data_IF_353839315396
#
_entry.id   IF_353839315396
#
_cell.length_a   1.000
_cell.length_b   1.000
_cell.length_c   1.000
_cell.angle_alpha   90.00
_cell.angle_beta   90.00
_cell.angle_gamma   90.00
#
_symmetry.space_group_name_H-M   'P 1'
#
loop_
_entity.id
_entity.type
_entity.pdbx_description
1 polymer ?
#
# COMPACT_ATOMS: atom_id res chain seq x y z
N UNK A 1 53.33 -158.22 7.33
CA UNK A 1 53.31 -156.41 7.47
C UNK A 1 51.76 -156.34 6.31
N UNK A 2 50.35 -155.70 7.01
CA UNK A 2 49.11 -155.88 6.73
C UNK A 2 48.59 -155.21 5.49
N UNK A 3 47.89 -155.70 4.35
CA UNK A 3 47.33 -155.34 3.36
C UNK A 3 46.65 -154.57 3.84
N UNK A 4 46.10 -153.20 3.87
CA UNK A 4 45.42 -152.22 4.02
C UNK A 4 44.66 -152.07 2.77
N UNK A 5 43.42 -152.71 2.88
CA UNK A 5 42.18 -153.20 1.45
C UNK A 5 41.55 -151.50 2.45
N UNK A 6 41.52 -150.52 1.70
CA UNK A 6 40.51 -149.71 1.77
C UNK A 6 39.50 -149.97 0.74
N UNK A 7 37.92 -149.15 1.49
CA UNK A 7 36.63 -149.37 1.19
C UNK A 7 36.29 -148.81 -0.41
N UNK A 8 37.14 -149.59 -1.19
CA UNK A 8 36.56 -148.93 -2.76
C UNK A 8 35.32 -149.63 -3.26
N UNK A 9 35.19 -151.17 -2.51
CA UNK A 9 34.31 -151.60 -2.97
C UNK A 9 32.99 -150.94 -2.56
N UNK A 10 32.82 -150.91 -1.27
CA UNK A 10 31.24 -150.39 -1.27
C UNK A 10 31.13 -148.50 -1.53
N UNK A 11 31.83 -148.16 -2.09
CA UNK A 11 32.06 -146.64 -2.96
C UNK A 11 31.27 -147.39 -4.51
N UNK A 12 31.75 -147.83 -5.35
CA UNK A 12 31.41 -148.52 -5.99
C UNK A 12 30.12 -149.18 -6.39
N UNK A 13 29.87 -149.84 -5.29
CA UNK A 13 28.65 -150.30 -5.41
C UNK A 13 27.60 -149.23 -4.72
N UNK A 14 27.36 -148.30 -4.18
CA UNK A 14 26.76 -147.31 -4.02
C UNK A 14 26.74 -146.38 -4.86
N UNK A 15 27.59 -146.08 -6.08
CA UNK A 15 28.12 -145.19 -7.29
C UNK A 15 27.31 -145.81 -8.37
N UNK A 16 26.85 -147.47 -8.46
CA UNK A 16 26.27 -148.65 -9.21
C UNK A 16 24.14 -148.17 -8.59
N UNK A 17 23.86 -148.55 -7.57
CA UNK A 17 22.95 -148.10 -7.01
C UNK A 17 22.14 -146.57 -6.91
N UNK A 18 23.60 -145.55 -7.17
CA UNK A 18 22.93 -144.02 -7.47
C UNK A 18 22.49 -143.83 -9.36
N UNK A 19 22.86 -144.76 -9.95
CA UNK A 19 23.55 -144.60 -11.37
C UNK A 19 21.72 -145.14 -11.70
N UNK A 20 21.97 -146.86 -10.69
CA UNK A 20 20.33 -147.40 -11.05
C UNK A 20 19.08 -146.58 -10.69
N UNK A 21 18.76 -146.00 -9.60
CA UNK A 21 17.61 -145.42 -9.71
C UNK A 21 17.70 -143.60 -9.84
N UNK A 22 19.14 -143.46 -10.07
CA UNK A 22 18.59 -142.00 -11.53
C UNK A 22 18.54 -142.45 -12.82
N UNK A 23 18.39 -143.91 -13.69
CA UNK A 23 18.12 -144.62 -14.50
C UNK A 23 16.35 -144.87 -14.27
N UNK A 24 15.72 -145.19 -12.97
CA UNK A 24 14.65 -145.06 -12.63
C UNK A 24 13.87 -144.09 -12.76
N UNK A 25 14.43 -142.94 -11.95
CA UNK A 25 13.93 -142.10 -11.86
C UNK A 25 13.55 -140.90 -13.40
N UNK A 26 15.29 -141.51 -14.67
CA UNK A 26 14.71 -140.59 -15.58
C UNK A 26 13.87 -141.73 -16.90
N UNK A 27 13.44 -142.45 -16.64
CA UNK A 27 12.50 -143.67 -16.99
C UNK A 27 10.96 -142.83 -16.79
N UNK A 28 10.90 -142.97 -15.81
CA UNK A 28 9.61 -142.52 -14.98
C UNK A 28 9.53 -141.04 -15.52
N UNK A 29 10.27 -140.07 -15.64
CA UNK A 29 10.11 -139.22 -16.17
C UNK A 29 9.67 -138.51 -18.08
N UNK A 30 10.58 -139.85 -18.99
CA UNK A 30 9.90 -139.73 -20.22
C UNK A 30 8.76 -140.61 -20.89
N UNK A 31 8.39 -141.41 -20.17
CA UNK A 31 7.03 -142.40 -20.38
C UNK A 31 5.53 -141.70 -19.84
N UNK A 32 6.23 -140.80 -19.30
CA UNK A 32 4.97 -139.56 -18.66
C UNK A 32 4.68 -138.56 -19.91
N UNK A 33 3.72 -138.80 -20.63
CA UNK A 33 3.53 -137.67 -21.72
C UNK A 33 3.48 -136.06 -21.39
N UNK A 34 2.88 -136.21 -19.88
CA UNK A 34 2.13 -134.63 -19.91
C UNK A 34 3.54 -134.18 -19.24
N UNK A 35 4.44 -134.96 -18.21
CA UNK A 35 5.83 -134.61 -17.48
C UNK A 35 6.37 -134.13 -18.65
N UNK A 36 6.50 -134.79 -19.79
CA UNK A 36 7.34 -134.13 -21.03
C UNK A 36 7.01 -133.28 -21.78
N UNK A 37 6.44 -132.77 -21.93
CA UNK A 37 5.71 -132.04 -22.72
C UNK A 37 5.50 -130.57 -22.04
N UNK A 38 5.47 -130.75 -20.68
CA UNK A 38 5.00 -129.47 -19.61
C UNK A 38 5.35 -130.23 -18.21
N UNK A 39 7.18 -129.91 -17.91
CA UNK A 39 7.89 -129.84 -16.98
C UNK A 39 8.11 -128.96 -16.18
N UNK A 40 7.05 -128.21 -15.03
CA UNK A 40 7.09 -127.52 -14.49
C UNK A 40 7.45 -128.12 -13.06
N UNK A 41 8.20 -127.75 -12.19
CA UNK A 41 8.72 -127.28 -10.89
C UNK A 41 8.62 -126.52 -9.67
N UNK A 42 7.29 -126.67 -9.47
CA UNK A 42 6.27 -125.73 -8.61
C UNK A 42 6.47 -125.27 -7.28
N UNK A 43 7.25 -126.22 -6.54
CA UNK A 43 7.69 -125.79 -5.70
C UNK A 43 9.36 -125.08 -5.42
N UNK A 44 10.17 -125.43 -6.35
CA UNK A 44 11.12 -124.44 -6.61
C UNK A 44 10.97 -123.10 -7.26
N UNK A 45 9.88 -123.16 -7.99
CA UNK A 45 9.58 -121.55 -8.81
C UNK A 45 8.98 -121.33 -7.48
N UNK A 46 8.28 -121.81 -6.74
CA UNK A 46 7.53 -120.90 -5.36
C UNK A 46 8.78 -120.37 -4.79
N UNK A 47 9.57 -121.21 -4.14
CA UNK A 47 11.02 -120.52 -3.63
C UNK A 47 11.52 -119.78 -4.33
N UNK A 48 11.83 -119.75 -5.48
CA UNK A 48 12.49 -118.54 -6.26
C UNK A 48 11.24 -117.11 -5.88
N UNK A 49 10.40 -116.88 -6.49
CA UNK A 49 9.71 -116.07 -6.04
C UNK A 49 9.61 -115.30 -4.57
N UNK A 50 9.57 -116.24 -3.52
CA UNK A 50 9.97 -115.89 -2.26
C UNK A 50 11.51 -115.38 -2.10
N UNK A 51 12.19 -115.99 -2.44
CA UNK A 51 13.82 -115.41 -2.72
C UNK A 51 14.03 -113.62 -3.32
N UNK A 52 13.03 -113.34 -4.21
CA UNK A 52 12.72 -112.41 -5.10
C UNK A 52 12.42 -111.38 -3.82
N UNK A 53 10.98 -111.66 -3.52
CA UNK A 53 10.13 -110.81 -2.79
C UNK A 53 11.23 -110.58 -1.65
N UNK A 54 11.92 -111.28 -0.73
CA UNK A 54 12.58 -111.11 0.31
C UNK A 54 13.81 -110.09 -0.26
N UNK A 55 14.59 -110.02 -1.15
CA UNK A 55 15.32 -109.70 -1.73
C UNK A 55 14.96 -107.77 -1.88
N UNK A 56 13.98 -107.65 -3.00
CA UNK A 56 13.10 -106.65 -3.02
C UNK A 56 12.53 -105.99 -1.64
N UNK A 57 12.33 -106.64 -0.46
CA UNK A 57 12.07 -106.07 0.75
C UNK A 57 12.98 -105.39 1.65
N UNK A 58 14.48 -106.32 1.40
CA UNK A 58 15.66 -105.49 1.56
C UNK A 58 16.24 -104.83 0.90
N UNK A 59 15.91 -104.22 -0.65
CA UNK A 59 15.98 -103.25 -1.25
C UNK A 59 15.56 -101.94 -0.71
N UNK A 60 14.23 -102.50 -0.27
CA UNK A 60 13.36 -100.94 -0.18
C UNK A 60 13.68 -100.83 1.42
N UNK A 61 14.11 -101.57 1.99
CA UNK A 61 14.50 -101.10 3.65
C UNK A 61 15.61 -100.42 3.62
N UNK A 62 16.27 -100.98 2.39
CA UNK A 62 17.91 -99.89 2.34
C UNK A 62 18.20 -98.67 1.91
N UNK A 63 16.99 -98.33 0.87
CA UNK A 63 16.44 -97.09 0.03
C UNK A 63 15.59 -96.30 1.40
N UNK A 64 14.68 -97.00 2.29
CA UNK A 64 14.49 -96.34 3.44
C UNK A 64 14.66 -95.93 4.47
N UNK A 65 16.39 -96.61 4.29
CA UNK A 65 17.65 -96.23 4.93
C UNK A 65 18.01 -95.08 4.38
N UNK A 66 18.68 -95.14 3.49
CA UNK A 66 18.86 -93.93 2.88
C UNK A 66 18.19 -92.69 2.67
N UNK A 67 17.04 -92.76 2.88
CA UNK A 67 16.09 -91.61 2.42
C UNK A 67 15.76 -90.94 4.31
N UNK A 68 15.87 -91.90 5.01
CA UNK A 68 16.11 -91.65 6.42
C UNK A 68 17.41 -90.39 6.80
N UNK A 69 18.43 -90.90 6.04
CA UNK A 69 19.60 -90.30 6.63
C UNK A 69 19.39 -89.25 5.72
N UNK A 70 19.37 -89.00 4.32
CA UNK A 70 19.20 -87.71 3.60
C UNK A 70 18.38 -86.49 3.92
N UNK A 71 16.98 -87.35 5.03
CA UNK A 71 16.69 -85.95 5.77
C UNK A 71 17.33 -85.39 7.05
N UNK A 72 17.85 -86.55 7.46
CA UNK A 72 18.96 -85.90 8.96
C UNK A 72 19.81 -85.04 8.14
N UNK A 73 20.70 -85.49 7.24
CA UNK A 73 21.35 -84.31 6.80
C UNK A 73 21.11 -82.84 6.84
N UNK A 74 19.79 -82.79 6.27
CA UNK A 74 19.08 -81.85 5.26
C UNK A 74 18.49 -80.75 6.72
N UNK A 75 18.04 -81.63 8.06
CA UNK A 75 18.03 -81.17 8.86
C UNK A 75 18.97 -80.29 9.21
N UNK A 76 20.35 -81.02 9.49
CA UNK A 76 21.10 -80.50 10.08
C UNK A 76 21.85 -79.14 9.34
N UNK A 77 21.53 -79.45 7.81
CA UNK A 77 21.90 -77.94 7.00
C UNK A 77 21.41 -77.19 7.42
N UNK A 78 19.66 -77.47 7.69
CA UNK A 78 19.13 -76.15 7.90
C UNK A 78 19.12 -75.31 9.11
N UNK A 79 19.57 -76.28 10.03
CA UNK A 79 19.74 -75.49 11.31
C UNK A 79 21.08 -74.65 11.93
N UNK A 80 22.22 -75.09 10.59
CA UNK A 80 23.51 -74.67 10.85
C UNK A 80 23.18 -73.10 9.57
N UNK A 81 22.27 -73.27 8.93
CA UNK A 81 21.78 -71.80 7.90
C UNK A 81 21.06 -71.32 8.84
N UNK A 82 20.19 -71.77 10.25
CA UNK A 82 19.40 -71.18 10.47
C UNK A 82 20.65 -70.54 12.31
N UNK A 83 21.32 -70.93 12.63
CA UNK A 83 22.50 -70.60 13.31
C UNK A 83 23.05 -69.50 12.92
N UNK A 84 24.12 -69.76 11.59
CA UNK A 84 24.45 -68.63 11.07
C UNK A 84 24.13 -67.54 10.59
N UNK A 85 22.65 -67.01 10.27
CA UNK A 85 21.65 -66.02 10.13
C UNK A 85 21.35 -65.57 11.41
N UNK A 86 21.24 -66.54 12.53
CA UNK A 86 21.29 -65.86 14.16
C UNK A 86 22.48 -64.82 14.27
N UNK A 87 23.74 -65.57 14.23
CA UNK A 87 24.77 -64.52 14.06
C UNK A 87 25.13 -63.34 13.30
N UNK A 88 24.91 -63.37 12.05
CA UNK A 88 24.85 -62.67 11.22
C UNK A 88 23.85 -61.29 11.75
N UNK A 89 22.51 -61.61 12.07
CA UNK A 89 21.47 -61.11 12.32
C UNK A 89 21.98 -59.94 14.09
N UNK A 90 22.75 -60.96 15.00
CA UNK A 90 23.39 -60.05 16.00
C UNK A 90 24.64 -59.31 15.75
N UNK A 91 25.69 -59.91 14.95
CA UNK A 91 25.97 -58.79 14.59
C UNK A 91 26.13 -57.75 13.85
N UNK A 92 25.05 -57.55 12.90
CA UNK A 92 23.84 -56.65 12.66
C UNK A 92 23.90 -55.67 13.13
N UNK A 93 22.76 -56.22 14.54
CA UNK A 93 22.05 -55.16 15.52
C UNK A 93 23.19 -54.84 16.56
N UNK A 94 24.73 -55.34 17.01
CA UNK A 94 25.86 -54.72 17.49
C UNK A 94 26.34 -54.06 16.63
N UNK A 95 26.62 -53.85 15.25
CA UNK A 95 26.78 -52.50 14.39
C UNK A 95 25.79 -51.79 14.46
N UNK A 96 24.64 -51.72 14.06
CA UNK A 96 24.22 -50.43 14.63
C UNK A 96 23.88 -50.00 15.87
N UNK A 97 23.81 -50.59 16.59
CA UNK A 97 23.81 -50.07 17.92
C UNK A 97 25.55 -49.28 18.24
N UNK A 98 26.19 -49.71 17.35
CA UNK A 98 27.53 -48.80 17.44
C UNK A 98 27.76 -47.41 16.64
N UNK A 99 27.34 -47.71 15.51
CA UNK A 99 26.93 -46.74 14.63
C UNK A 99 25.71 -45.34 15.08
N UNK A 100 24.78 -45.65 16.11
CA UNK A 100 24.12 -45.31 16.89
C UNK A 100 24.57 -44.38 18.04
N UNK A 101 25.33 -45.15 18.59
CA UNK A 101 25.91 -44.19 20.09
C UNK A 101 27.41 -43.77 19.81
N UNK A 102 28.02 -43.71 18.52
CA UNK A 102 29.44 -43.60 18.05
C UNK A 102 29.61 -42.72 17.21
N UNK A 103 28.42 -42.97 15.79
CA UNK A 103 29.06 -42.53 14.59
C UNK A 103 27.98 -41.80 14.00
N UNK A 104 27.28 -40.62 15.24
CA UNK A 104 26.52 -39.61 14.99
C UNK A 104 26.54 -38.22 14.42
N UNK A 105 25.79 -38.05 13.77
CA UNK A 105 26.22 -36.52 12.72
C UNK A 105 26.89 -36.11 13.55
N UNK A 106 26.46 -35.63 14.70
CA UNK A 106 26.40 -34.46 16.05
C UNK A 106 28.18 -34.67 16.03
N UNK A 107 28.71 -36.40 16.17
CA UNK A 107 29.75 -36.67 16.61
C UNK A 107 30.91 -35.95 15.81
N UNK A 108 30.50 -35.84 14.21
CA UNK A 108 31.58 -34.98 13.37
C UNK A 108 32.37 -34.06 13.77
N UNK A 109 33.61 -34.07 13.39
CA UNK A 109 34.69 -32.85 13.51
C UNK A 109 33.81 -31.78 13.05
N UNK A 110 33.59 -31.76 12.06
CA UNK A 110 32.50 -30.61 11.15
C UNK A 110 30.91 -30.47 11.32
N UNK A 111 30.59 -30.83 12.76
CA UNK A 111 29.09 -30.92 13.25
C UNK A 111 28.39 -29.51 13.15
N UNK A 112 29.18 -28.34 14.10
CA UNK A 112 29.05 -27.68 13.88
C UNK A 112 29.28 -26.50 12.63
N UNK A 113 29.56 -26.87 11.26
CA UNK A 113 29.68 -26.74 9.87
C UNK A 113 28.14 -26.99 9.81
N UNK A 114 27.56 -28.32 9.63
CA UNK A 114 26.28 -28.87 9.07
C UNK A 114 25.35 -29.08 10.12
N UNK A 115 25.47 -28.90 11.28
CA UNK A 115 24.24 -29.02 11.90
C UNK A 115 24.00 -27.63 12.91
N UNK A 116 22.42 -26.60 12.22
CA UNK A 116 22.19 -25.66 13.05
C UNK A 116 22.05 -24.50 12.17
N UNK A 117 22.56 -24.54 10.83
CA UNK A 117 22.54 -23.68 9.49
C UNK A 117 21.62 -23.32 9.33
N UNK A 118 20.04 -23.71 10.32
CA UNK A 118 18.34 -22.73 10.44
C UNK A 118 18.81 -21.40 10.90
N UNK A 119 18.88 -20.29 10.33
CA UNK A 119 18.95 -19.41 10.97
C UNK A 119 19.63 -17.97 10.56
N UNK A 120 19.70 -16.88 10.23
CA UNK A 120 20.50 -15.68 10.20
C UNK A 120 21.40 -15.63 11.29
N UNK A 121 22.69 -16.07 11.24
CA UNK A 121 24.33 -16.11 12.31
C UNK A 121 23.83 -14.78 12.92
N UNK A 122 22.97 -14.86 14.34
CA UNK A 122 23.49 -13.92 15.24
C UNK A 122 24.48 -13.77 15.72
N UNK A 123 25.37 -12.75 15.21
CA UNK A 123 26.90 -12.80 15.52
C UNK A 123 27.08 -12.31 16.78
N UNK A 124 27.24 -13.45 17.78
CA UNK A 124 27.21 -12.95 19.25
C UNK A 124 27.85 -12.40 19.89
N UNK A 125 29.21 -11.64 18.78
CA UNK A 125 30.39 -11.24 18.91
C UNK A 125 30.18 -9.62 19.41
N UNK A 126 30.64 -8.99 20.81
CA UNK A 126 30.14 -7.59 21.54
C UNK A 126 31.19 -6.55 20.30
N UNK A 127 30.40 -5.60 19.68
CA UNK A 127 30.62 -4.85 19.08
C UNK A 127 31.87 -4.25 18.83
N UNK A 128 32.44 -4.17 20.23
CA UNK A 128 33.61 -3.56 20.75
C UNK A 128 34.56 -5.19 20.24
N UNK A 129 34.46 -5.48 20.14
CA UNK A 129 35.61 -6.78 18.80
C UNK A 129 35.52 -6.78 17.71
N UNK A 130 34.44 -6.12 17.00
CA UNK A 130 34.40 -5.84 15.61
C UNK A 130 35.17 -4.51 15.27
N UNK A 131 36.10 -4.52 14.60
CA UNK A 131 37.48 -3.42 14.04
C UNK A 131 37.06 -3.35 12.91
N UNK A 132 37.19 -2.67 12.19
CA UNK A 132 37.00 -1.88 11.19
C UNK A 132 37.46 -2.71 9.41
N UNK A 133 37.94 -3.88 9.91
CA UNK A 133 38.38 -5.25 9.10
C UNK A 133 36.91 -5.97 9.42
N UNK A 134 36.38 -6.34 10.03
CA UNK A 134 35.19 -6.46 9.93
C UNK A 134 34.26 -6.85 9.05
N UNK A 135 34.22 -5.52 8.37
CA UNK A 135 33.36 -4.68 7.95
C UNK A 135 31.42 -5.17 7.81
N UNK A 136 31.49 -4.97 9.22
CA UNK A 136 29.84 -5.44 9.93
C UNK A 136 29.30 -3.70 9.82
N UNK A 137 30.07 -2.70 10.24
CA UNK A 137 29.85 -1.62 10.92
C UNK A 137 30.18 -0.60 9.91
N UNK A 138 29.45 0.40 9.28
CA UNK A 138 29.80 1.71 8.52
C UNK A 138 29.94 2.63 9.27
N UNK A 139 30.27 3.48 9.57
CA UNK A 139 30.45 4.69 9.52
C UNK A 139 29.42 5.72 8.92
N UNK A 140 29.87 5.60 7.60
CA UNK A 140 28.54 6.30 6.58
C UNK A 140 27.45 5.48 6.32
N UNK A 141 26.92 4.79 6.95
CA UNK A 141 25.43 4.00 6.73
C UNK A 141 24.47 5.25 7.24
N UNK A 142 24.72 6.47 7.28
CA UNK A 142 23.80 7.48 8.07
C UNK A 142 23.11 7.23 9.33
N UNK A 143 23.53 6.88 10.15
CA UNK A 143 22.53 6.10 11.83
C UNK A 143 22.52 7.61 12.32
N UNK A 144 21.32 8.35 12.73
CA UNK A 144 21.31 9.49 12.78
C UNK A 144 21.00 10.41 11.61
N UNK A 145 21.29 9.96 10.23
CA UNK A 145 20.92 11.35 9.46
C UNK A 145 19.05 11.53 9.41
N UNK A 146 18.31 11.05 9.36
CA UNK A 146 17.09 11.73 9.64
C UNK A 146 16.83 12.35 10.76
N UNK A 147 17.51 12.16 12.01
CA UNK A 147 17.26 13.05 13.25
C UNK A 147 18.24 14.76 12.78
N UNK A 148 19.23 14.84 11.88
CA UNK A 148 20.01 16.01 11.73
C UNK A 148 19.01 16.87 10.47
N UNK A 149 18.52 15.74 9.67
CA UNK A 149 17.45 16.46 8.45
C UNK A 149 16.37 16.68 9.17
N UNK A 150 15.64 16.57 10.82
CA UNK A 150 14.81 16.80 11.41
C UNK A 150 14.85 18.11 12.20
N UNK A 151 16.31 18.22 12.79
CA UNK A 151 16.34 19.58 13.24
C UNK A 151 16.95 20.44 12.39
N UNK A 152 17.58 20.74 10.57
CA UNK A 152 17.24 21.16 9.97
C UNK A 152 16.56 21.51 9.64
N UNK A 153 15.29 21.04 9.09
CA UNK A 153 13.87 21.49 8.89
C UNK A 153 13.31 22.38 9.94
N UNK A 154 13.22 22.04 11.03
CA UNK A 154 12.91 22.60 12.32
C UNK A 154 13.52 24.06 12.17
N UNK A 155 14.69 24.28 11.71
CA UNK A 155 15.47 25.74 11.69
C UNK A 155 14.59 26.40 10.40
N UNK A 156 14.88 25.52 8.95
CA UNK A 156 14.15 26.52 8.25
C UNK A 156 12.70 26.94 8.47
N UNK A 157 11.90 26.06 9.30
CA UNK A 157 10.38 26.60 9.12
C UNK A 157 10.72 27.35 10.46
N UNK A 158 11.41 27.88 11.41
CA UNK A 158 11.43 28.72 12.56
C UNK A 158 11.81 29.65 11.71
N UNK A 159 12.64 30.40 10.32
CA UNK A 159 13.18 30.96 10.02
C UNK A 159 12.17 31.60 9.01
N UNK A 160 11.37 30.62 8.11
CA UNK A 160 10.13 30.90 7.37
C UNK A 160 8.98 31.98 8.52
N UNK A 161 8.89 31.18 8.92
CA UNK A 161 7.76 31.99 10.22
C UNK A 161 8.05 33.10 10.86
N UNK A 162 9.49 33.61 10.97
CA UNK A 162 9.68 34.99 11.42
C UNK A 162 9.86 35.61 10.60
N UNK A 163 9.76 35.65 9.09
CA UNK A 163 10.04 36.12 7.98
C UNK A 163 8.69 36.39 7.10
N UNK A 164 7.78 35.13 7.64
CA UNK A 164 5.95 35.76 7.22
C UNK A 164 5.74 36.60 8.44
N UNK A 165 5.84 36.70 9.28
CA UNK A 165 4.94 37.26 10.39
C UNK A 165 5.33 38.93 10.63
N UNK A 166 7.12 39.24 10.39
CA UNK A 166 7.79 39.89 9.66
C UNK A 166 6.74 40.73 8.38
N UNK A 167 6.59 40.47 7.62
CA UNK A 167 5.96 41.00 6.41
C UNK A 167 4.65 41.44 6.42
N UNK A 168 3.75 40.24 7.47
CA UNK A 168 2.54 40.29 8.01
C UNK A 168 1.92 41.96 8.91
N UNK A 169 3.51 42.13 10.19
CA UNK A 169 3.55 43.13 10.74
C UNK A 169 3.91 44.64 9.65
N UNK A 170 4.76 44.24 8.94
CA UNK A 170 4.74 45.88 7.25
C UNK A 170 3.61 45.92 7.15
N UNK A 171 2.68 45.11 6.30
CA UNK A 171 1.66 45.18 5.68
C UNK A 171 0.29 45.67 6.66
N UNK A 172 0.33 44.92 7.91
CA UNK A 172 -0.86 45.57 8.87
C UNK A 172 -0.29 47.10 9.20
N UNK A 173 1.09 47.84 9.32
CA UNK A 173 1.35 48.89 9.72
C UNK A 173 1.26 49.82 8.34
N UNK A 174 1.34 49.34 7.65
CA UNK A 174 1.02 49.82 5.83
C UNK A 174 -0.28 50.13 5.51
N UNK A 175 -1.00 49.22 6.01
CA UNK A 175 -2.77 49.88 5.46
C UNK A 175 -3.34 50.62 6.97
N UNK A 176 -2.45 50.40 8.35
CA UNK A 176 -3.05 51.22 9.28
C UNK A 176 -2.33 53.00 8.99
N UNK A 177 -1.51 52.87 8.67
CA UNK A 177 -0.88 54.07 7.88
C UNK A 177 -1.88 55.06 6.47
N UNK A 178 -2.17 53.65 5.72
CA UNK A 178 -3.12 54.22 4.54
C UNK A 178 -4.56 55.12 4.78
N UNK A 179 -5.11 53.88 6.14
CA UNK A 179 -6.47 54.31 6.66
C UNK A 179 -6.11 56.09 7.36
N UNK A 180 -5.13 56.17 8.10
CA UNK A 180 -4.66 57.27 8.76
C UNK A 180 -4.92 58.60 8.16
N UNK A 181 -4.08 58.24 6.36
CA UNK A 181 -4.58 58.78 5.36
C UNK A 181 -5.41 59.38 4.71
N UNK A 182 -6.34 58.25 4.79
CA UNK A 182 -7.56 58.30 4.48
C UNK A 182 -8.29 59.78 5.05
N UNK A 183 -8.46 58.86 6.50
CA UNK A 183 -9.42 59.22 7.37
C UNK A 183 -8.71 61.24 7.33
N UNK A 184 -7.29 61.41 7.46
CA UNK A 184 -6.67 63.21 7.34
C UNK A 184 -7.71 63.69 5.89
N UNK A 185 -7.69 62.65 4.79
CA UNK A 185 -8.33 63.58 3.40
C UNK A 185 -9.64 63.80 3.53
N UNK A 186 -10.34 62.48 4.55
CA UNK A 186 -11.83 63.29 4.12
C UNK A 186 -11.99 64.24 5.29
N UNK A 187 -11.56 64.41 6.23
CA UNK A 187 -11.43 65.26 7.04
C UNK A 187 -11.35 66.42 6.45
N UNK A 188 -9.85 66.77 5.66
CA UNK A 188 -9.71 67.69 5.03
C UNK A 188 -10.95 67.99 3.84
N UNK A 189 -11.67 67.21 3.18
CA UNK A 189 -12.81 67.03 2.19
C UNK A 189 -13.95 67.47 3.03
N UNK A 190 -14.36 67.03 4.05
CA UNK A 190 -15.34 68.02 4.46
C UNK A 190 -15.41 69.43 5.17
N UNK A 191 -14.30 69.60 5.42
CA UNK A 191 -13.22 70.92 5.94
C UNK A 191 -13.97 71.84 4.78
N UNK A 192 -13.71 71.67 3.62
CA UNK A 192 -13.78 72.23 2.24
C UNK A 192 -15.36 72.10 1.54
N UNK A 193 -16.08 71.12 1.86
CA UNK A 193 -17.68 71.03 1.65
C UNK A 193 -18.26 72.12 2.76
N UNK A 194 -18.06 71.88 3.90
CA UNK A 194 -19.05 72.65 5.27
C UNK A 194 -18.39 74.05 4.72
N UNK A 195 -16.89 74.59 3.81
CA UNK A 195 -16.75 76.06 3.77
C UNK A 195 -17.17 76.58 2.52
N UNK A 196 -17.65 75.18 1.29
CA UNK A 196 -18.75 75.85 0.43
C UNK A 196 -20.17 75.66 0.70
N UNK A 197 -20.59 74.75 1.58
CA UNK A 197 -21.76 74.71 2.10
C UNK A 197 -22.82 76.49 2.68
N UNK A 198 -21.37 76.83 3.83
CA UNK A 198 -21.55 78.37 4.24
C UNK A 198 -21.40 79.57 3.15
N UNK A 199 -20.43 79.32 2.40
CA UNK A 199 -20.01 80.44 0.96
C UNK A 199 -21.38 80.79 0.51
N UNK A 200 -21.91 79.23 0.06
CA UNK A 200 -22.99 79.08 -1.06
C UNK A 200 -24.38 79.54 -0.11
N UNK A 201 -24.66 79.23 1.26
CA UNK A 201 -26.03 80.09 1.95
C UNK A 201 -25.63 81.66 1.82
N UNK A 202 -24.37 82.13 2.52
CA UNK A 202 -24.18 82.95 2.47
C UNK A 202 -24.51 83.90 1.06
N UNK A 203 -24.22 83.88 0.11
CA UNK A 203 -24.45 84.18 -1.44
C UNK A 203 -25.35 83.73 -1.67
N UNK A 204 -26.50 83.19 -1.41
CA UNK A 204 -27.61 82.84 -1.77
C UNK A 204 -28.75 84.02 -1.53
N UNK A 205 -29.31 84.05 -2.77
CA UNK A 205 -30.51 85.21 -2.50
C UNK A 205 -31.45 85.77 -1.68
N UNK A 206 -31.25 84.63 -1.04
CA UNK A 206 -32.33 84.86 0.22
C UNK A 206 -31.16 85.39 1.17
N UNK A 207 -30.20 85.22 1.38
CA UNK A 207 -29.33 86.14 2.53
C UNK A 207 -28.88 87.13 2.09
N UNK A 208 -28.61 87.62 0.79
CA UNK A 208 -28.19 89.09 0.05
C UNK A 208 -28.99 90.01 -0.75
N UNK A 209 -30.34 89.26 -0.56
CA UNK A 209 -31.57 90.18 -0.93
C UNK A 209 -31.33 91.01 -2.02
N UNK A 210 -30.56 90.15 -2.91
CA UNK A 210 -30.39 91.11 -4.48
C UNK A 210 -31.66 91.20 -5.20
N UNK A 211 -31.48 92.76 -5.42
CA UNK A 211 -33.01 93.00 -6.46
C UNK A 211 -33.36 93.04 -7.37
N UNK A 212 -31.77 92.41 -8.32
CA UNK A 212 -31.84 91.61 -9.61
C UNK A 212 -32.97 90.38 -9.66
N UNK A 213 -32.65 89.54 -9.03
CA UNK A 213 -33.93 88.51 -8.77
C UNK A 213 -35.40 88.48 -8.73
N UNK A 214 -35.78 89.86 -8.39
CA UNK A 214 -37.13 90.65 -9.13
C UNK A 214 -37.20 90.62 -10.88
N UNK A 215 -35.93 90.83 -11.11
CA UNK A 215 -36.21 91.57 -12.96
C UNK A 215 -36.34 89.80 -13.90
N UNK A 216 -37.36 89.90 -14.49
CA UNK A 216 -37.73 88.74 -15.65
C UNK A 216 -37.17 89.57 -16.94
N UNK A 217 -35.70 89.08 -17.31
CA UNK A 217 -35.88 89.43 -18.96
C UNK A 217 -36.97 88.43 -19.61
N UNK A 218 -37.56 88.85 -20.19
CA UNK A 218 -38.68 88.16 -21.17
C UNK A 218 -38.07 88.45 -22.31
N UNK A 219 -37.40 87.32 -22.81
CA UNK A 219 -37.28 86.86 -24.00
C UNK A 219 -37.88 87.50 -25.22
N UNK A 220 -37.94 88.17 -26.11
CA UNK A 220 -38.50 88.97 -27.29
C UNK A 220 -39.46 90.24 -27.22
N UNK A 221 -38.08 91.51 -26.75
CA UNK A 221 -38.89 92.72 -26.60
C UNK A 221 -39.54 93.05 -25.93
N UNK A 222 -40.41 92.82 -25.04
CA UNK A 222 -41.46 93.44 -24.13
C UNK A 222 -40.38 94.07 -22.92
N UNK A 223 -41.08 95.40 -22.52
CA UNK A 223 -40.07 95.95 -21.20
C UNK A 223 -40.28 95.04 -20.03
N UNK A 224 -39.08 95.00 -18.97
CA UNK A 224 -38.81 94.37 -18.03
C UNK A 224 -39.93 93.46 -17.28
N UNK A 225 -40.69 92.77 -16.87
CA UNK A 225 -41.51 92.65 -16.13
C UNK A 225 -40.84 91.77 -14.34
N UNK A 226 -41.81 92.86 -13.56
CA UNK A 226 -41.14 92.64 -11.90
C UNK A 226 -42.01 91.06 -11.76
N UNK A 227 -41.63 90.37 -10.93
CA UNK A 227 -41.87 89.24 -10.45
C UNK A 227 -42.84 90.11 -9.47
N UNK A 228 -44.26 89.73 -9.00
CA UNK A 228 -44.72 89.81 -7.55
C UNK A 228 -44.54 89.64 -6.10
N UNK A 229 -43.77 88.25 -6.91
CA UNK A 229 -43.43 87.71 -5.22
C UNK A 229 -42.30 87.85 -4.81
N UNK A 230 -41.17 88.51 -5.40
CA UNK A 230 -40.08 88.74 -5.44
C UNK A 230 -40.07 90.29 -5.65
N UNK A 231 -41.11 91.23 -5.59
CA UNK A 231 -41.08 92.94 -5.59
C UNK A 231 -40.13 92.96 -4.45
N UNK A 232 -38.93 93.99 -4.28
CA UNK A 232 -38.54 94.72 -3.08
C UNK A 232 -38.33 96.06 -3.25
N UNK A 233 -39.47 96.93 -3.59
CA UNK A 233 -39.56 98.23 -3.59
C UNK A 233 -38.69 98.65 -5.17
N UNK A 234 -38.78 100.03 -5.20
CA UNK A 234 -38.14 100.98 -6.40
C UNK A 234 -36.62 100.90 -5.99
N UNK A 235 -36.21 100.89 -7.29
CA UNK A 235 -34.44 100.98 -7.61
C UNK A 235 -33.51 102.45 -7.23
N UNK A 236 -32.99 102.84 -6.26
CA UNK A 236 -32.25 104.03 -5.96
C UNK A 236 -32.25 104.95 -7.10
N UNK A 237 -31.94 104.08 -8.33
CA UNK A 237 -31.97 105.29 -9.53
C UNK A 237 -33.36 105.69 -9.98
N UNK A 238 -34.33 104.74 -9.72
CA UNK A 238 -35.03 105.35 -10.35
C UNK A 238 -36.76 106.58 -9.14
N UNK A 239 -35.85 106.11 -7.97
CA UNK A 239 -36.10 106.52 -6.88
C UNK A 239 -35.41 108.44 -7.29
N UNK A 240 -34.66 108.44 -7.61
CA UNK A 240 -33.36 109.67 -7.65
C UNK A 240 -34.34 110.32 -9.10
N UNK A 241 -34.44 109.36 -10.19
CA UNK A 241 -35.14 109.87 -11.58
C UNK A 241 -37.17 110.65 -10.87
N UNK A 242 -37.46 110.57 -10.17
CA UNK A 242 -38.80 110.80 -9.39
C UNK A 242 -38.60 111.97 -8.60
N UNK A 243 -37.05 112.07 -7.83
CA UNK A 243 -36.81 113.38 -7.18
C UNK A 243 -36.36 114.79 -8.40
N UNK A 244 -35.57 114.13 -9.17
CA UNK A 244 -34.76 115.07 -10.22
C UNK A 244 -36.31 115.96 -11.14
N UNK A 245 -37.36 114.91 -11.32
CA UNK A 245 -38.71 115.05 -11.88
C UNK A 245 -39.28 116.07 -10.76
N UNK A 246 -39.39 115.43 -9.74
CA UNK A 246 -40.22 116.74 -8.86
C UNK A 246 -39.27 117.88 -8.90
N UNK A 247 -37.95 117.90 -8.39
CA UNK A 247 -37.46 119.36 -8.89
C UNK A 247 -37.30 120.45 -9.67
N UNK A 248 -37.64 119.45 -10.61
CA UNK A 248 -37.76 120.42 -12.13
C UNK A 248 -39.16 120.85 -12.34
N UNK A 249 -40.27 120.13 -11.84
CA UNK A 249 -41.97 120.41 -11.69
C UNK A 249 -41.74 121.67 -11.01
N UNK A 250 -41.22 121.67 -9.93
CA UNK A 250 -40.88 122.86 -8.80
C UNK A 250 -40.11 124.07 -9.36
N UNK A 251 -38.83 123.70 -10.20
CA UNK A 251 -38.19 124.80 -10.73
C UNK A 251 -39.61 125.65 -11.74
N UNK A 252 -40.11 124.42 -12.58
CA UNK A 252 -40.79 124.98 -14.12
C UNK A 252 -41.95 125.65 -13.19
N UNK A 253 -42.56 125.61 -11.73
CA UNK A 253 -43.64 126.20 -11.15
C UNK A 253 -43.13 127.39 -10.64
N UNK A 254 -41.77 128.15 -10.54
CA UNK A 254 -41.33 129.23 -10.17
C UNK A 254 -41.07 129.65 -11.33
N UNK A 255 -40.63 129.12 -12.49
CA UNK A 255 -40.48 129.95 -13.64
C UNK A 255 -41.57 130.68 -14.12
N UNK A 256 -42.92 129.75 -13.76
CA UNK A 256 -44.39 130.36 -14.20
C UNK A 256 -44.86 131.70 -13.02
N UNK A 257 -44.15 131.68 -12.17
CA UNK A 257 -44.79 132.80 -11.06
C UNK A 257 -43.95 133.88 -11.33
N UNK A 258 -42.39 133.87 -12.41
CA UNK A 258 -41.81 135.15 -12.34
C UNK A 258 -41.96 135.37 -13.54
N UNK A 259 -42.99 135.01 -14.84
CA UNK A 259 -43.23 135.97 -16.16
C UNK A 259 -44.43 136.20 -15.83
N UNK A 260 -44.82 137.56 -15.67
CA UNK A 260 -46.09 138.13 -16.14
C UNK A 260 -46.91 138.09 -17.06
N UNK A 261 -48.11 137.35 -17.14
CA UNK A 261 -48.66 137.64 -18.31
C UNK A 261 -48.36 139.07 -18.94
N UNK A 262 -47.84 139.93 -19.98
CA UNK A 262 -47.71 140.67 -20.65
C UNK A 262 -49.03 142.06 -20.67
N UNK A 263 -50.21 141.50 -19.96
CA UNK A 263 -51.40 142.15 -19.78
C UNK A 263 -51.36 142.82 -18.80
N UNK A 264 -50.60 142.47 -17.93
CA UNK A 264 -50.54 142.72 -16.51
C UNK A 264 -49.69 144.28 -16.90
N UNK A 265 -48.56 144.94 -17.23
CA UNK A 265 -47.48 145.81 -17.99
C UNK A 265 -48.15 146.73 -18.34
N UNK A 266 -49.00 146.67 -19.50
CA UNK A 266 -50.16 147.49 -19.97
C UNK A 266 -50.77 148.31 -18.78
N UNK A 267 -51.43 147.63 -18.16
CA UNK A 267 -53.19 147.94 -17.64
C UNK A 267 -51.78 149.34 -16.29
N UNK A 268 -50.89 149.15 -15.98
CA UNK A 268 -50.02 149.98 -15.09
C UNK A 268 -49.35 151.27 -15.60
N UNK A 269 -49.35 151.13 -16.89
CA UNK A 269 -48.88 152.11 -17.82
C UNK A 269 -50.10 153.24 -18.16
N UNK A 270 -51.58 152.42 -18.52
CA UNK A 270 -52.25 153.60 -19.18
C UNK A 270 -53.16 154.12 -17.72
N UNK A 271 -52.96 153.43 -16.24
CA UNK A 271 -53.66 154.31 -14.93
C UNK A 271 -52.22 155.01 -14.68
N UNK A 272 -51.28 155.85 -15.10
CA UNK A 272 -49.90 156.64 -14.47
C UNK A 272 -50.66 158.00 -15.91
N UNK A 273 -51.25 157.87 -17.00
CA UNK A 273 -51.26 158.45 -17.77
C UNK A 273 -52.79 159.18 -17.48
N UNK A 274 -53.83 158.68 -16.32
CA UNK A 274 -55.25 159.51 -16.35
C UNK A 274 -55.04 160.90 -14.79
N UNK A 275 -54.23 160.49 -13.96
CA UNK A 275 -53.89 161.74 -12.68
C UNK A 275 -53.15 162.36 -13.00
N UNK A 276 -52.40 163.00 -14.02
CA UNK A 276 -52.25 164.44 -14.40
C UNK A 276 -52.72 165.44 -15.01
N UNK A 277 -53.96 165.26 -14.83
CA UNK A 277 -54.77 166.54 -15.94
C UNK A 277 -56.28 166.53 -15.49
N UNK A 278 -56.55 167.53 -14.15
CA UNK A 278 -57.62 167.73 -13.77
C UNK A 278 -57.29 168.79 -11.97
N UNK A 279 -57.02 169.68 -11.52
CA UNK A 279 -58.27 170.78 -11.77
C UNK A 279 -59.56 170.42 -11.28
#
# INVERSE_FOLDING_TARGET
>A
MYKVDLPVEQSLEKAVERRRSAETVRKARIFNTRLRVMGLDLDALNRQVQEKKRRQNMEIQRGNAFDKLGEYHDKALMQQDIDEREKRAALHTDLTQYWATHQREEDSHNADLKCGLKGAFRITIPEGELGPASMKFFQGEGIGEEQRRREQMKKTDRDLRAQKEDNEKRHTGAKHRERAEKLKEQHRREERENLAEMQHTLTSDMMTERSEAAKREVEGGRPPRVLVDKWKGMSPEQLSDIHREREEQRLEKQVLLQTPPQDNVMLKRFRMQLGNSNS
#
